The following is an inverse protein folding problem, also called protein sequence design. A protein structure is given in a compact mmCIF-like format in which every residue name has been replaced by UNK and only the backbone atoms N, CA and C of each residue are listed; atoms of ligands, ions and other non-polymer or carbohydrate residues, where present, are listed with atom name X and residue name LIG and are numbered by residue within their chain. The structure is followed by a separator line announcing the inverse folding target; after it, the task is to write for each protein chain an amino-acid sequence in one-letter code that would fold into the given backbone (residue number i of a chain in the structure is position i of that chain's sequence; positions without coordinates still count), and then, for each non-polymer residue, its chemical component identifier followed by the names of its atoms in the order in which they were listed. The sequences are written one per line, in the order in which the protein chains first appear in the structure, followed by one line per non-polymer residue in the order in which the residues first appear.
data_IF_189868007766
#
_entry.id   IF_189868007766
#
_cell.length_a   1.000
_cell.length_b   1.000
_cell.length_c   1.000
_cell.angle_alpha   90.00
_cell.angle_beta   90.00
_cell.angle_gamma   90.00
#
_symmetry.space_group_name_H-M   'P 1'
#
loop_
_entity.id
_entity.type
_entity.pdbx_description
1 polymer ?
#
# COMPACT_ATOMS: atom_id res chain seq x y z
N UNK A 1 20.97 11.54 -10.73
CA UNK A 1 21.26 10.76 -10.17
C UNK A 1 20.61 10.43 -8.83
N UNK A 2 19.71 9.03 -9.12
CA UNK A 2 18.98 8.60 -7.25
C UNK A 2 20.16 7.75 -6.79
N UNK A 3 20.70 8.58 -5.28
CA UNK A 3 20.97 7.65 -4.52
C UNK A 3 20.32 6.51 -3.98
N UNK A 4 20.29 5.73 -4.86
CA UNK A 4 19.46 4.03 -4.39
C UNK A 4 19.90 3.52 -2.97
N UNK A 5 19.50 4.11 -2.33
CA UNK A 5 19.26 3.85 -0.85
C UNK A 5 19.28 1.75 -1.15
N UNK A 6 20.02 1.31 0.04
CA UNK A 6 19.82 -0.31 -0.31
C UNK A 6 18.34 -0.50 -0.25
N UNK A 7 17.78 -1.38 -1.07
CA UNK A 7 16.27 -1.86 -1.18
C UNK A 7 16.62 -3.50 -0.91
N UNK A 8 16.08 -4.38 0.30
CA UNK A 8 15.75 -5.45 0.47
C UNK A 8 14.48 -6.08 0.20
N UNK A 9 14.48 -7.19 0.38
CA UNK A 9 13.00 -8.03 0.05
C UNK A 9 13.04 -8.66 1.61
N UNK A 10 11.98 -8.50 2.07
CA UNK A 10 11.30 -8.91 3.11
C UNK A 10 10.34 -10.48 3.01
N UNK A 11 11.14 -11.48 3.69
CA UNK A 11 9.82 -12.87 3.62
C UNK A 11 9.67 -13.26 4.81
N UNK A 12 8.44 -13.37 5.30
CA UNK A 12 8.15 -14.21 6.21
C UNK A 12 6.94 -14.62 5.81
N UNK A 13 5.49 -14.07 7.49
CA UNK A 13 4.35 -14.57 7.43
C UNK A 13 3.25 -13.18 7.70
N UNK A 14 2.34 -13.02 7.16
CA UNK A 14 1.39 -11.91 6.98
C UNK A 14 0.17 -12.03 8.19
N UNK A 15 -0.77 -11.23 8.80
CA UNK A 15 -2.17 -11.54 9.52
C UNK A 15 -3.07 -11.68 8.30
N UNK A 16 -3.16 -11.78 7.28
CA UNK A 16 -4.52 -11.52 6.06
C UNK A 16 -3.79 -12.67 5.08
N UNK A 17 -2.65 -12.99 5.10
CA UNK A 17 -1.69 -13.86 4.25
C UNK A 17 -0.38 -14.70 4.99
N UNK A 18 -0.94 -15.82 4.79
CA UNK A 18 -0.04 -17.08 5.35
C UNK A 18 2.06 -16.67 4.92
N UNK A 19 1.94 -16.43 3.55
CA UNK A 19 3.35 -16.14 2.69
C UNK A 19 3.18 -14.51 2.72
N UNK A 20 4.30 -14.05 3.08
CA UNK A 20 4.03 -12.68 2.99
C UNK A 20 5.66 -11.92 2.36
N UNK A 21 5.05 -11.24 1.53
CA UNK A 21 6.63 -10.62 1.15
C UNK A 21 6.63 -9.18 0.67
N UNK A 22 7.72 -8.30 1.35
CA UNK A 22 7.69 -6.93 1.96
C UNK A 22 8.84 -6.70 1.09
N UNK A 23 9.06 -4.95 0.96
CA UNK A 23 9.90 -4.63 0.82
C UNK A 23 10.78 -3.91 2.07
N UNK A 24 11.90 -3.51 2.04
CA UNK A 24 12.63 -2.95 3.43
C UNK A 24 13.33 -1.98 2.43
N UNK A 25 12.98 -0.70 3.02
CA UNK A 25 14.20 0.63 2.63
C UNK A 25 14.52 1.37 3.65
N UNK A 26 15.52 1.85 3.79
CA UNK A 26 15.77 3.28 4.23
C UNK A 26 15.09 4.35 3.73
N UNK A 27 14.48 5.11 4.87
CA UNK A 27 14.18 6.50 4.18
C UNK A 27 14.22 7.73 5.00
N UNK A 28 14.95 9.03 5.06
CA UNK A 28 15.08 9.54 5.73
C UNK A 28 15.73 8.73 6.82
N UNK A 29 17.02 7.99 6.72
CA UNK A 29 17.94 7.68 7.58
C UNK A 29 17.23 6.00 8.23
N UNK A 30 15.85 6.30 8.24
CA UNK A 30 15.09 5.02 9.03
C UNK A 30 14.64 4.16 7.99
N UNK A 31 14.47 2.64 9.15
CA UNK A 31 13.94 1.73 8.33
C UNK A 31 12.36 1.68 8.46
N UNK A 32 12.36 1.49 7.01
CA UNK A 32 10.59 1.48 6.01
C UNK A 32 10.21 0.16 5.56
N UNK A 33 9.02 -0.41 6.07
CA UNK A 33 8.76 -1.67 5.53
C UNK A 33 7.74 -1.15 4.68
N UNK A 34 7.78 -1.74 3.27
CA UNK A 34 6.91 -1.54 2.54
C UNK A 34 5.81 -2.37 1.92
N UNK A 35 4.51 -2.65 1.87
CA UNK A 35 3.85 -3.41 1.29
C UNK A 35 3.09 -3.27 0.11
N UNK A 36 3.99 -4.12 -1.13
CA UNK A 36 3.60 -3.67 -2.02
C UNK A 36 2.20 -4.10 -2.86
N UNK A 37 1.77 -4.53 -2.16
CA UNK A 37 -0.14 -5.07 -2.75
C UNK A 37 -0.64 -3.56 -2.12
N UNK A 38 -0.22 -3.14 -1.19
CA UNK A 38 -1.54 -1.85 -1.07
C UNK A 38 -0.78 -0.62 -1.23
N UNK A 39 0.26 -0.51 -1.16
CA UNK A 39 1.29 0.55 -1.26
C UNK A 39 1.52 1.05 -0.02
N UNK A 40 1.27 0.34 1.43
CA UNK A 40 1.45 0.98 2.57
C UNK A 40 3.00 0.71 3.00
N UNK A 41 3.25 2.17 3.94
CA UNK A 41 4.81 2.27 4.22
C UNK A 41 4.61 2.16 5.99
N UNK A 42 5.20 1.33 6.48
CA UNK A 42 4.91 1.06 8.09
C UNK A 42 6.61 1.50 8.57
N UNK A 43 6.74 2.55 9.64
CA UNK A 43 7.82 2.21 10.44
C UNK A 43 8.61 0.38 10.85
N UNK A 44 9.72 0.16 10.98
CA UNK A 44 10.08 -1.27 11.48
C UNK A 44 9.36 -1.19 12.98
N UNK A 45 9.04 0.13 13.78
CA UNK A 45 8.40 -0.23 15.02
C UNK A 45 6.70 -0.08 15.36
N UNK A 46 6.06 0.18 13.68
CA UNK A 46 5.00 0.35 14.10
C UNK A 46 4.23 -1.04 14.16
N UNK A 47 2.93 -1.39 14.81
CA UNK A 47 2.60 -2.00 15.63
C UNK A 47 1.29 -2.37 14.38
N UNK A 48 1.20 -1.81 13.70
CA UNK A 48 0.16 -2.16 12.64
C UNK A 48 0.61 -2.09 10.94
N UNK A 49 2.23 -2.76 10.88
CA UNK A 49 2.48 -3.63 10.11
C UNK A 49 1.81 -5.00 9.54
N UNK A 50 1.46 -4.60 8.77
CA UNK A 50 0.49 -6.50 8.33
C UNK A 50 1.41 -7.79 7.94
N UNK A 51 2.78 -7.50 8.43
CA UNK A 51 4.03 -8.35 8.44
C UNK A 51 3.78 -8.96 10.53
N UNK A 52 3.18 -10.22 10.41
CA UNK A 52 3.50 -10.78 11.98
C UNK A 52 4.50 -12.07 12.31
N UNK A 53 5.37 -12.19 11.20
CA UNK A 53 6.37 -12.69 11.75
C UNK A 53 7.44 -12.34 10.18
N UNK A 54 8.78 -12.26 10.56
CA UNK A 54 9.70 -12.24 9.63
C UNK A 54 10.94 -13.08 10.20
N UNK A 55 10.74 -13.71 8.67
CA UNK A 55 11.69 -14.96 8.92
C UNK A 55 13.19 -14.71 8.13
N UNK A 56 13.04 -14.28 6.97
CA UNK A 56 14.12 -13.96 6.12
C UNK A 56 14.21 -12.27 5.11
N UNK A 57 15.47 -11.60 5.43
CA UNK A 57 15.71 -10.53 4.84
C UNK A 57 16.86 -10.79 3.17
N UNK A 58 16.60 -10.44 2.19
CA UNK A 58 17.53 -10.40 1.01
C UNK A 58 17.71 -9.73 0.35
N UNK A 59 18.98 -9.03 0.13
CA UNK A 59 19.34 -8.04 -0.82
C UNK A 59 20.01 -8.88 -2.26
N UNK A 60 20.44 -8.14 -2.69
CA UNK A 60 20.98 -8.34 -4.39
C UNK A 60 22.33 -9.30 -4.10
N UNK A 61 23.12 -9.56 -2.77
CA UNK A 61 24.21 -10.52 -2.90
C UNK A 61 23.83 -10.95 -1.64
N UNK A 62 23.41 -11.36 -0.77
CA UNK A 62 23.53 -12.14 0.48
C UNK A 62 21.60 -12.14 0.91
N UNK A 63 21.49 -13.25 1.68
CA UNK A 63 20.41 -13.17 2.33
C UNK A 63 20.44 -13.58 4.00
N UNK A 64 19.49 -12.79 4.65
CA UNK A 64 19.76 -12.88 6.42
C UNK A 64 18.85 -14.03 6.96
N UNK A 65 18.52 -15.09 7.50
CA UNK A 65 18.08 -15.54 8.20
C UNK A 65 17.52 -14.89 9.48
N UNK A 66 16.45 -14.89 10.00
CA UNK A 66 16.38 -13.94 11.82
C UNK A 66 16.36 -14.90 12.94
N UNK A 67 17.26 -14.60 13.23
CA UNK A 67 17.35 -16.06 14.44
C UNK A 67 16.94 -15.26 15.96
N UNK A 68 16.11 -14.20 15.78
CA UNK A 68 15.91 -13.43 16.95
C UNK A 68 14.43 -14.20 18.09
N UNK A 69 14.61 -14.34 19.00
CA UNK A 69 13.49 -14.77 19.60
C UNK A 69 11.99 -14.28 19.09
N UNK A 70 11.59 -13.12 18.59
CA UNK A 70 10.50 -12.87 18.17
C UNK A 70 10.84 -12.33 16.67
N UNK A 71 9.83 -12.41 15.58
CA UNK A 71 9.91 -12.28 13.95
C UNK A 71 9.10 -11.39 14.17
N UNK A 72 8.36 -10.52 15.06
CA UNK A 72 7.35 -9.64 14.35
C UNK A 72 8.05 -8.49 14.71
N UNK A 73 7.83 -7.24 13.62
CA UNK A 73 8.51 -6.41 13.21
C UNK A 73 9.01 -5.51 13.98
N UNK A 74 7.70 -4.97 14.76
CA UNK A 74 8.19 -4.26 16.12
C UNK A 74 8.57 -4.57 17.10
N UNK A 75 9.06 -5.79 17.50
CA UNK A 75 10.05 -6.30 18.90
C UNK A 75 10.68 -6.77 18.42
N UNK A 76 11.57 -7.01 17.21
CA UNK A 76 12.60 -7.57 16.69
C UNK A 76 13.67 -6.19 16.21
N UNK A 77 15.26 -6.85 16.11
CA UNK A 77 16.38 -5.31 15.84
C UNK A 77 16.37 -5.64 14.55
N UNK A 78 16.48 -4.55 13.93
CA UNK A 78 16.46 -4.16 12.28
C UNK A 78 18.05 -3.76 12.31
N UNK A 79 18.98 -4.32 12.62
CA UNK A 79 20.01 -4.48 12.26
C UNK A 79 21.07 -5.77 11.59
N UNK A 80 20.66 -5.70 10.21
CA UNK A 80 21.77 -6.57 9.27
C UNK A 80 23.28 -7.14 9.52
N UNK A 81 23.60 -6.45 10.40
CA UNK A 81 25.14 -6.35 10.80
C UNK A 81 25.41 -7.20 12.53
N UNK A 82 24.49 -7.40 12.73
CA UNK A 82 24.16 -8.01 13.86
C UNK A 82 24.26 -9.72 13.99
N UNK A 83 24.99 -10.15 14.01
CA UNK A 83 24.66 -11.77 13.53
C UNK A 83 24.85 -12.63 15.24
N UNK A 84 24.15 -11.75 15.84
CA UNK A 84 23.38 -12.11 17.04
C UNK A 84 21.35 -12.45 16.63
N UNK A 85 21.26 -11.40 15.82
CA UNK A 85 20.02 -11.14 15.09
C UNK A 85 19.36 -11.71 13.89
N UNK A 86 20.14 -11.55 13.21
CA UNK A 86 20.52 -12.00 11.46
C UNK A 86 21.17 -12.65 11.10
N UNK A 87 21.16 -14.07 10.84
CA UNK A 87 22.36 -14.68 10.01
C UNK A 87 22.81 -14.48 9.12
N UNK A 88 23.88 -14.36 8.12
CA UNK A 88 23.84 -14.58 7.00
C UNK A 88 24.17 -15.81 6.52
N UNK A 89 23.60 -16.01 5.35
CA UNK A 89 23.24 -17.08 4.35
C UNK A 89 25.06 -17.43 3.78
N UNK A 90 25.53 -16.73 3.17
CA UNK A 90 26.60 -16.43 2.43
C UNK A 90 27.50 -15.96 3.37
N UNK A 91 28.46 -16.25 3.07
CA UNK A 91 30.04 -16.06 4.20
C UNK A 91 30.99 -16.26 2.85
N UNK A 92 32.36 -15.64 3.34
CA UNK A 92 33.77 -16.05 2.50
C UNK A 92 33.73 -17.06 1.87
N UNK A 93 33.60 -18.33 2.65
CA UNK A 93 33.37 -19.62 2.58
C UNK A 93 32.28 -20.17 0.96
N UNK A 94 31.66 -18.95 0.76
CA UNK A 94 30.69 -19.50 -0.18
C UNK A 94 30.56 -18.55 -1.65
N UNK A 95 32.26 -17.88 -1.54
CA UNK A 95 32.08 -16.65 -2.69
C UNK A 95 32.31 -17.77 -3.99
N UNK A 96 32.75 -18.77 -3.94
CA UNK A 96 32.97 -19.38 -5.18
C UNK A 96 31.77 -19.95 -5.55
N UNK A 97 30.85 -20.09 -5.27
CA UNK A 97 28.89 -20.39 -5.31
C UNK A 97 28.57 -19.69 -5.52
N UNK A 98 28.67 -17.87 -5.48
CA UNK A 98 28.17 -16.76 -5.92
C UNK A 98 28.69 -16.68 -7.53
N UNK A 99 29.97 -17.19 -7.85
CA UNK A 99 30.50 -16.84 -8.74
C UNK A 99 30.27 -17.89 -9.98
N UNK A 100 29.99 -19.30 -9.60
CA UNK A 100 29.66 -20.46 -10.52
C UNK A 100 28.03 -20.70 -11.04
N UNK A 101 27.80 -19.70 -10.36
CA UNK A 101 26.26 -20.36 -10.70
C UNK A 101 25.10 -19.07 -11.51
N UNK A 102 25.47 -19.24 -13.32
CA UNK A 102 24.61 -18.31 -13.97
C UNK A 102 23.17 -18.35 -13.70
N UNK A 103 22.84 -16.82 -13.68
CA UNK A 103 21.31 -16.42 -13.36
C UNK A 103 20.85 -16.76 -14.57
N UNK A 104 19.41 -17.14 -13.96
CA UNK A 104 18.24 -17.07 -15.06
C UNK A 104 17.15 -16.65 -15.33
N UNK A 105 17.74 -14.94 -14.77
CA UNK A 105 17.09 -14.17 -14.52
C UNK A 105 17.35 -13.36 -15.96
N UNK A 106 16.61 -12.95 -16.78
CA UNK A 106 16.39 -11.82 -17.80
C UNK A 106 17.33 -10.65 -16.93
N UNK A 107 18.45 -10.41 -17.82
CA UNK A 107 18.48 -8.48 -17.30
C UNK A 107 18.08 -7.56 -17.09
N UNK A 108 16.77 -7.36 -18.09
CA UNK A 108 15.78 -6.65 -17.89
C UNK A 108 14.49 -7.00 -17.68
N UNK A 109 14.04 -6.83 -17.12
CA UNK A 109 12.45 -7.01 -16.64
C UNK A 109 11.48 -6.17 -17.86
N UNK A 110 11.30 -6.75 -18.91
CA UNK A 110 10.34 -6.02 -19.88
C UNK A 110 8.85 -6.51 -18.88
N UNK A 111 8.30 -4.54 -18.53
CA UNK A 111 7.19 -4.43 -17.91
C UNK A 111 6.05 -4.58 -19.32
N UNK A 112 5.05 -4.84 -19.26
CA UNK A 112 4.16 -5.37 -20.67
C UNK A 112 4.25 -3.65 -21.13
N UNK A 113 3.81 -4.04 -22.26
CA UNK A 113 3.30 -2.42 -23.21
C UNK A 113 2.10 -1.81 -22.52
N UNK A 114 2.82 -0.42 -22.10
CA UNK A 114 1.35 0.42 -21.67
C UNK A 114 0.40 -0.15 -22.62
N UNK A 115 -0.84 0.10 -21.62
CA UNK A 115 -1.94 -0.05 -22.58
C UNK A 115 -2.61 1.46 -23.67
N UNK A 116 -3.21 0.66 -24.35
CA UNK A 116 -3.49 1.64 -25.16
C UNK A 116 -4.90 2.88 -24.72
N UNK A 117 -5.05 4.07 -25.02
CA UNK A 117 -6.09 4.46 -24.41
C UNK A 117 -7.54 4.23 -24.74
N UNK A 118 -7.28 3.23 -25.98
CA UNK A 118 -8.75 2.43 -26.71
C UNK A 118 -8.38 0.97 -25.40
N UNK A 119 -7.51 0.60 -24.79
CA UNK A 119 -8.06 -0.72 -24.24
C UNK A 119 -8.10 -0.25 -22.57
N UNK A 120 -7.41 0.88 -22.30
CA UNK A 120 -8.55 1.16 -20.79
C UNK A 120 -9.98 2.08 -21.01
N UNK A 121 -9.83 3.10 -21.89
CA UNK A 121 -11.37 3.25 -22.30
C UNK A 121 -12.50 1.69 -22.21
N UNK A 122 -11.65 0.85 -22.90
CA UNK A 122 -12.71 -0.53 -23.06
C UNK A 122 -13.21 -0.68 -21.29
N UNK A 123 -11.88 -1.14 -20.61
CA UNK A 123 -11.94 -1.67 -19.58
C UNK A 123 -12.53 -0.46 -18.20
N UNK A 124 -12.52 0.48 -18.35
CA UNK A 124 -13.76 1.61 -17.84
C UNK A 124 -14.90 1.33 -18.11
N UNK A 125 -15.48 1.30 -19.47
CA UNK A 125 -16.91 1.44 -19.87
C UNK A 125 -17.24 -0.14 -18.93
N UNK A 126 -16.72 -1.84 -19.11
CA UNK A 126 -17.00 -2.37 -18.97
C UNK A 126 -17.02 -2.54 -17.21
N UNK A 127 -15.81 -2.32 -16.97
CA UNK A 127 -16.44 -2.49 -15.17
C UNK A 127 -17.28 -1.45 -14.96
N UNK A 128 -17.54 -0.21 -15.28
CA UNK A 128 -18.69 1.03 -14.89
C UNK A 128 -19.99 -0.07 -15.37
N UNK A 129 -19.83 -0.51 -16.10
CA UNK A 129 -21.17 -1.19 -16.53
C UNK A 129 -21.81 -2.26 -15.96
N UNK A 130 -20.46 -2.72 -15.20
CA UNK A 130 -21.08 -4.15 -14.69
C UNK A 130 -20.91 -3.43 -13.20
N UNK A 131 -20.28 -2.69 -12.80
CA UNK A 131 -20.90 -1.96 -11.27
C UNK A 131 -22.12 -1.26 -11.50
N UNK A 132 -22.96 -1.02 -11.98
CA UNK A 132 -24.14 -0.16 -12.97
C UNK A 132 -25.06 -1.53 -12.89
N UNK A 133 -25.12 -2.29 -13.10
CA UNK A 133 -25.73 -3.35 -12.68
C UNK A 133 -26.21 -4.23 -11.52
N UNK A 134 -24.69 -4.27 -10.89
CA UNK A 134 -24.98 -4.79 -9.64
C UNK A 134 -25.45 -4.06 -8.86
N UNK A 135 -25.06 -2.92 -8.92
CA UNK A 135 -25.96 -1.08 -7.93
C UNK A 135 -27.62 -1.26 -8.31
N UNK A 136 -27.85 -1.93 -9.35
CA UNK A 136 -29.31 -1.93 -9.92
C UNK A 136 -29.81 -3.29 -9.21
N UNK A 137 -29.28 -4.22 -8.88
CA UNK A 137 -29.69 -5.40 -8.31
C UNK A 137 -29.74 -5.52 -7.17
N UNK A 138 -28.49 -4.86 -6.31
CA UNK A 138 -28.59 -4.67 -5.00
C UNK A 138 -29.41 -3.52 -4.75
N UNK A 139 -30.44 -3.02 -5.17
CA UNK A 139 -31.29 -2.06 -4.73
C UNK A 139 -32.35 -2.17 -5.19
N UNK A 140 -32.93 -3.51 -5.75
CA UNK A 140 -34.00 -4.19 -6.52
C UNK A 140 -34.74 -3.15 -7.50
N UNK A 141 -34.00 -2.92 -8.67
CA UNK A 141 -33.66 -2.17 -9.89
C UNK A 141 -34.85 -0.47 -9.79
N UNK A 142 -34.44 -0.18 -8.44
CA UNK A 142 -34.99 1.34 -8.31
C UNK A 142 -34.03 2.22 -8.95
N UNK A 143 -34.12 3.30 -9.86
CA UNK A 143 -34.03 4.28 -10.66
C UNK A 143 -32.67 5.12 -9.75
N UNK A 144 -31.54 4.43 -10.17
CA UNK A 144 -30.40 5.31 -9.53
C UNK A 144 -29.98 6.45 -10.17
N UNK A 145 -30.01 7.56 -9.96
CA UNK A 145 -29.64 8.79 -10.23
C UNK A 145 -27.87 8.90 -10.15
N UNK A 146 -27.38 8.39 -11.66
CA UNK A 146 -25.64 8.77 -11.31
C UNK A 146 -25.34 10.57 -11.90
N UNK A 147 -25.17 11.20 -10.81
CA UNK A 147 -24.63 12.69 -11.31
C UNK A 147 -23.32 12.77 -11.80
N UNK A 148 -23.92 13.26 -12.99
CA UNK A 148 -22.38 13.46 -14.02
C UNK A 148 -21.71 14.51 -13.00
N UNK A 149 -22.01 15.37 -12.58
CA UNK A 149 -20.98 16.80 -12.73
C UNK A 149 -20.26 16.14 -11.31
N UNK A 150 -21.24 15.47 -9.85
CA UNK A 150 -20.38 15.33 -9.07
C UNK A 150 -19.01 14.10 -9.60
N UNK A 151 -19.67 13.18 -10.53
CA UNK A 151 -18.72 12.46 -11.17
C UNK A 151 -17.44 12.78 -11.73
N UNK A 152 -17.55 13.93 -12.32
CA UNK A 152 -16.56 14.72 -13.10
C UNK A 152 -15.22 15.29 -12.18
N UNK A 153 -15.92 15.94 -10.73
CA UNK A 153 -15.32 16.48 -10.02
C UNK A 153 -14.47 15.21 -8.92
N UNK A 154 -15.26 14.08 -8.41
CA UNK A 154 -14.79 12.98 -8.09
C UNK A 154 -13.80 12.61 -8.79
N UNK A 155 -13.67 12.67 -10.02
CA UNK A 155 -12.47 11.87 -11.07
C UNK A 155 -11.59 12.73 -10.89
N UNK A 156 -11.14 14.30 -10.28
CA UNK A 156 -10.06 15.10 -10.42
C UNK A 156 -9.94 15.08 -9.40
N UNK A 157 -10.20 14.70 -8.13
CA UNK A 157 -9.55 14.64 -7.14
C UNK A 157 -8.70 13.24 -7.04
N UNK A 158 -9.54 12.42 -7.72
CA UNK A 158 -8.99 10.64 -7.66
C UNK A 158 -7.80 10.76 -8.03
N UNK A 159 -7.62 11.76 -9.30
CA UNK A 159 -6.32 11.57 -10.46
C UNK A 159 -5.23 12.39 -9.11
N UNK A 160 -5.82 13.30 -8.17
CA UNK A 160 -4.67 13.94 -7.41
C UNK A 160 -3.96 13.33 -6.40
N UNK A 161 -5.06 12.26 -5.99
CA UNK A 161 -5.07 11.50 -4.85
C UNK A 161 -3.81 10.16 -5.50
N UNK A 162 -4.44 9.79 -6.52
CA UNK A 162 -3.30 8.55 -7.75
C UNK A 162 -2.11 9.38 -7.73
N UNK A 163 -1.81 10.56 -8.27
CA UNK A 163 -0.58 11.10 -8.46
C UNK A 163 0.12 11.18 -6.88
N UNK A 164 -0.54 11.63 -5.85
CA UNK A 164 0.48 11.82 -4.58
C UNK A 164 0.97 10.57 -3.87
N UNK A 165 -0.54 9.19 -3.88
CA UNK A 165 0.17 7.89 -3.61
C UNK A 165 1.11 7.66 -4.69
N UNK A 166 0.81 7.49 -5.99
CA UNK A 166 2.58 7.31 -7.06
C UNK A 166 3.48 7.66 -6.60
N UNK A 167 3.65 9.42 -6.00
CA UNK A 167 5.19 10.37 -5.57
C UNK A 167 4.87 9.44 -4.22
N UNK A 168 4.19 9.20 -3.16
CA UNK A 168 5.30 9.19 -1.67
C UNK A 168 4.05 8.23 -1.32
N UNK A 169 3.69 7.15 -1.95
CA UNK A 169 2.86 5.80 -1.19
C UNK A 169 2.17 6.29 -0.19
N UNK A 170 2.25 5.86 1.04
CA UNK A 170 1.09 6.06 1.79
C UNK A 170 2.43 7.28 2.92
N UNK A 171 3.13 7.65 2.99
CA UNK A 171 4.34 8.54 3.64
C UNK A 171 2.83 9.67 3.44
N UNK A 172 1.97 9.94 3.99
CA UNK A 172 1.27 10.99 4.40
C UNK A 172 1.81 12.37 4.20
N UNK A 173 0.97 13.19 3.51
CA UNK A 173 1.41 14.53 3.14
C UNK A 173 0.40 15.47 3.58
N UNK A 174 0.08 15.78 4.93
CA UNK A 174 -1.25 16.49 5.29
C UNK A 174 -1.52 17.84 5.31
N UNK A 175 -1.33 17.87 3.85
CA UNK A 175 -1.77 19.34 2.93
C UNK A 175 -2.43 18.66 2.12
N UNK A 176 -2.97 17.47 1.27
CA UNK A 176 -3.40 16.90 0.36
C UNK A 176 -4.74 16.34 0.99
N UNK A 177 -4.62 15.81 2.25
CA UNK A 177 -6.01 15.54 2.87
C UNK A 177 -6.90 17.06 3.27
N UNK A 178 -6.17 18.27 3.65
CA UNK A 178 -7.05 19.24 3.52
C UNK A 178 -7.69 19.81 2.88
N UNK A 179 -6.75 19.81 1.64
CA UNK A 179 -7.08 20.60 0.46
C UNK A 179 -8.27 19.83 -0.16
N UNK A 180 -8.32 18.55 0.12
CA UNK A 180 -9.04 17.11 -0.58
C UNK A 180 -10.56 17.22 0.35
N UNK A 181 -10.24 17.49 1.75
CA UNK A 181 -11.68 17.67 2.29
C UNK A 181 -12.21 18.48 2.25
N UNK A 182 -11.43 19.89 2.15
CA UNK A 182 -12.64 20.79 1.83
C UNK A 182 -13.16 20.96 0.65
N UNK A 183 -12.09 20.32 0.15
CA UNK A 183 -12.95 19.94 -1.73
C UNK A 183 -14.02 19.54 -1.94
N UNK A 184 -14.77 17.92 -1.26
CA UNK A 184 -15.21 17.59 -0.61
C UNK A 184 -16.57 18.18 -0.13
N UNK A 185 -16.81 18.73 0.68
CA UNK A 185 -17.09 19.73 1.82
C UNK A 185 -17.93 20.80 0.77
N UNK A 186 -17.66 21.48 -0.10
CA UNK A 186 -18.01 22.43 -0.85
C UNK A 186 -18.89 21.68 -1.84
N UNK A 187 -18.97 20.36 -1.78
CA UNK A 187 -19.58 19.87 -2.95
C UNK A 187 -20.91 18.81 -2.61
N UNK A 188 -20.86 18.48 -1.55
CA UNK A 188 -21.59 17.65 -1.02
C UNK A 188 -22.49 18.29 0.48
N UNK A 189 -22.36 19.66 0.66
CA UNK A 189 -22.56 20.95 1.53
C UNK A 189 -21.72 20.15 2.61
N UNK A 190 -21.48 21.10 3.82
CA UNK A 190 -21.37 21.03 4.99
C UNK A 190 -21.69 19.90 6.00
N UNK A 191 -22.88 19.63 5.30
CA UNK A 191 -23.99 18.65 6.63
C UNK A 191 -24.11 17.29 5.94
N UNK A 192 -23.54 17.26 4.90
CA UNK A 192 -23.36 15.84 4.36
C UNK A 192 -21.93 14.88 4.65
N UNK A 193 -22.31 14.18 5.65
CA UNK A 193 -21.58 12.97 6.51
C UNK A 193 -21.23 11.90 5.94
N UNK A 194 -20.14 11.59 5.19
CA UNK A 194 -20.09 9.95 4.09
C UNK A 194 -20.39 9.01 5.69
N UNK A 195 -21.13 8.21 5.64
CA UNK A 195 -21.70 7.46 6.09
C UNK A 195 -20.81 6.38 5.83
N UNK A 196 -20.03 5.88 6.62
CA UNK A 196 -19.52 4.45 5.91
C UNK A 196 -18.47 4.07 5.41
N UNK A 197 -17.36 2.98 5.49
CA UNK A 197 -16.05 2.92 5.40
C UNK A 197 -16.13 3.39 3.75
N UNK A 198 -14.65 4.06 3.11
CA UNK A 198 -14.45 4.46 2.31
C UNK A 198 -13.59 2.70 1.88
N UNK A 199 -14.03 2.77 0.65
CA UNK A 199 -13.35 1.20 0.05
C UNK A 199 -11.99 1.12 -0.07
N UNK A 200 -11.56 2.34 0.18
CA UNK A 200 -9.57 2.64 -0.30
C UNK A 200 -9.30 3.32 0.61
N UNK A 201 -10.15 3.32 1.82
CA UNK A 201 -9.31 3.83 3.47
C UNK A 201 -8.58 2.68 4.11
N UNK A 202 -7.18 2.88 3.85
CA UNK A 202 -6.25 2.10 4.36
C UNK A 202 -7.08 1.70 5.99
N UNK A 203 -6.96 0.43 6.56
CA UNK A 203 -7.87 -0.18 7.98
C UNK A 203 -6.82 0.63 9.23
N UNK A 204 -5.74 1.50 8.98
CA UNK A 204 -5.00 1.95 9.89
C UNK A 204 -5.53 3.30 11.04
N UNK A 205 -6.85 3.89 10.83
CA UNK A 205 -7.39 4.47 11.48
C UNK A 205 -8.82 4.24 12.12
N UNK A 206 -8.81 3.00 13.35
CA UNK A 206 -10.15 2.85 13.43
C UNK A 206 -10.64 4.19 14.76
N UNK A 207 -11.60 5.60 14.15
CA UNK A 207 -12.17 5.83 15.20
C UNK A 207 -13.36 5.73 14.37
N UNK A 208 -14.42 4.85 15.33
CA UNK A 208 -15.91 5.27 14.77
C UNK A 208 -16.26 6.63 14.91
N UNK A 209 -16.80 7.15 13.65
CA UNK A 209 -17.76 8.28 13.81
C UNK A 209 -18.95 7.66 14.61
N UNK A 210 -18.98 8.33 15.89
CA UNK A 210 -20.30 8.26 16.76
C UNK A 210 -21.17 9.48 16.18
N UNK A 211 -22.20 9.09 15.56
CA UNK A 211 -23.53 9.79 15.27
C UNK A 211 -24.02 10.35 16.61
N UNK A 212 -23.94 11.20 17.51
CA UNK A 212 -25.17 12.08 18.57
C UNK A 212 -25.68 12.55 17.98
N UNK A 213 -27.14 12.42 17.87
CA UNK A 213 -28.15 13.56 17.05
C UNK A 213 -28.18 14.43 17.84
N UNK A 214 -27.66 15.77 17.44
CA UNK A 214 -28.47 16.84 18.44
C UNK A 214 -29.34 17.36 17.69
N UNK A 215 -30.87 16.78 18.83
CA UNK A 215 -31.83 17.28 18.54
C UNK A 215 -32.24 18.50 18.66
N UNK A 216 -32.39 19.29 18.43
CA UNK A 216 -32.30 21.19 17.95
C UNK A 216 -33.99 21.45 18.14
N UNK A 217 -34.62 20.96 19.40
CA UNK A 217 -36.15 21.19 19.61
C UNK A 217 -36.78 22.85 19.27
N UNK A 218 -37.52 22.30 18.67
CA UNK A 218 -38.54 23.64 18.53
C UNK A 218 -38.70 24.97 19.39
#
# INVERSE_FOLDING_TARGET
KRTTEPTFLVIGTGDVYKEATFVLTIINGNWMIIDPRLGNVYATDDPRCGLSEVSMVVSHNQVWGNVQLSGTPYRMVWNLDDARAWKPLFTEKHDHLLSSVPSVQRPTFKMGEDPTPEQEATVETEVKRKLQNLLREWRDDRTLRFDKGIARYLRSVLCELEKERNEFASFHQPNVDAEQQSALNNIVGADFQPIGYPVQRSYVTLTPATAERTMHGI
#
